data_IF_209019455723
#
_entry.id   IF_209019455723
#
_cell.length_a   1.000
_cell.length_b   1.000
_cell.length_c   1.000
_cell.angle_alpha   90.00
_cell.angle_beta   90.00
_cell.angle_gamma   90.00
#
_symmetry.space_group_name_H-M   'P 1'
#
loop_
_entity.id
_entity.type
_entity.pdbx_description
1 polymer ?
#
# COMPACT_ATOMS: atom_id res chain seq x y z
N UNK A 1 10.12 14.58 11.04
CA UNK A 1 10.44 14.04 9.42
C UNK A 1 9.92 14.67 8.35
N UNK A 2 10.67 15.53 7.48
CA UNK A 2 10.43 16.17 6.32
C UNK A 2 8.71 15.63 5.44
N UNK A 3 8.43 16.42 5.06
CA UNK A 3 7.33 15.79 3.99
C UNK A 3 8.09 14.63 2.84
N UNK A 4 7.19 13.74 2.47
CA UNK A 4 8.34 12.86 1.42
C UNK A 4 7.46 13.16 0.04
N UNK A 5 8.42 13.53 -0.83
CA UNK A 5 8.33 13.78 -2.44
C UNK A 5 7.88 12.73 -3.22
N UNK A 6 6.70 11.97 -3.14
CA UNK A 6 6.21 11.13 -4.40
C UNK A 6 5.16 11.23 -4.97
N UNK A 7 4.89 10.50 -6.18
CA UNK A 7 4.06 11.04 -7.13
C UNK A 7 2.74 9.80 -7.18
N UNK A 8 2.13 10.01 -6.99
CA UNK A 8 0.49 9.05 -7.28
C UNK A 8 0.50 8.89 -8.45
N UNK A 9 0.50 7.64 -9.48
CA UNK A 9 -0.02 7.88 -10.43
C UNK A 9 -1.81 7.75 -10.84
N UNK A 10 -2.32 8.48 -12.00
CA UNK A 10 -4.17 7.90 -12.17
C UNK A 10 -4.67 7.15 -11.82
N UNK A 11 -3.78 5.69 -12.26
CA UNK A 11 -4.45 4.69 -11.28
C UNK A 11 -4.19 4.26 -9.56
N UNK A 12 -2.96 4.73 -9.52
CA UNK A 12 -3.04 5.11 -7.93
C UNK A 12 -4.23 5.27 -7.18
N UNK A 13 -4.69 6.60 -7.41
CA UNK A 13 -5.80 7.81 -6.99
C UNK A 13 -7.03 6.64 -7.55
N UNK A 14 -7.45 5.83 -8.27
CA UNK A 14 -8.16 5.03 -8.78
C UNK A 14 -8.57 4.27 -7.67
N UNK A 15 -7.43 3.26 -7.60
CA UNK A 15 -7.24 2.42 -6.20
C UNK A 15 -7.82 3.13 -5.03
N UNK A 16 -7.13 3.84 -5.06
CA UNK A 16 -7.08 4.48 -3.35
C UNK A 16 -8.76 4.96 -3.39
N UNK A 17 -9.37 5.12 -4.10
CA UNK A 17 -11.01 5.64 -4.41
C UNK A 17 -11.78 4.00 -4.00
N UNK A 18 -11.50 3.45 -5.14
CA UNK A 18 -11.72 2.01 -4.85
C UNK A 18 -11.81 0.98 -3.57
N UNK A 19 -10.82 0.92 -3.27
CA UNK A 19 -10.59 0.90 -1.60
C UNK A 19 -11.50 1.56 -0.54
N UNK A 20 -11.45 2.52 -0.83
CA UNK A 20 -12.97 4.03 -0.06
C UNK A 20 -13.88 3.42 0.12
N UNK A 21 -14.56 3.02 -1.33
CA UNK A 21 -15.81 2.43 -1.98
C UNK A 21 -16.12 0.76 -1.32
N UNK A 22 -15.30 0.43 -1.20
CA UNK A 22 -15.00 -1.16 -0.66
C UNK A 22 -15.36 -1.15 0.83
N UNK A 23 -14.45 0.10 1.88
CA UNK A 23 -14.88 0.59 2.72
C UNK A 23 -15.70 0.96 3.28
N UNK A 24 -16.50 2.34 2.42
CA UNK A 24 -17.90 2.45 3.08
C UNK A 24 -19.14 1.25 2.83
N UNK A 25 -18.80 0.57 1.32
CA UNK A 25 -19.54 -0.51 1.42
C UNK A 25 -19.92 -2.15 2.75
N UNK A 26 -18.52 -1.91 3.09
CA UNK A 26 -18.32 -2.31 4.47
C UNK A 26 -19.07 -1.93 5.82
N UNK A 27 -18.84 -0.92 5.83
CA UNK A 27 -18.41 0.14 7.24
C UNK A 27 -19.22 1.36 7.23
N UNK A 28 -20.39 1.21 6.40
CA UNK A 28 -21.22 2.25 5.98
C UNK A 28 -21.58 3.51 6.79
N UNK A 29 -21.52 3.19 8.22
CA UNK A 29 -21.51 4.20 9.56
C UNK A 29 -20.62 4.46 9.57
N UNK A 30 -19.13 4.43 9.56
CA UNK A 30 -18.07 3.93 9.94
C UNK A 30 -17.11 4.83 9.10
N UNK A 31 -17.23 6.29 8.37
CA UNK A 31 -16.78 6.70 6.96
C UNK A 31 -15.42 6.56 7.21
N UNK A 32 -14.18 5.94 6.27
CA UNK A 32 -13.36 6.46 6.33
C UNK A 32 -12.57 8.03 6.03
N UNK A 33 -11.90 8.83 6.77
CA UNK A 33 -11.55 10.30 6.67
C UNK A 33 -10.63 10.85 5.85
N UNK A 34 -9.32 9.65 5.75
CA UNK A 34 -8.31 10.10 4.69
C UNK A 34 -7.39 8.90 4.61
N UNK A 35 -6.56 8.68 3.57
CA UNK A 35 -5.67 7.59 3.32
C UNK A 35 -4.71 7.63 4.21
N UNK A 36 -4.12 6.19 4.26
CA UNK A 36 -2.42 6.34 4.65
C UNK A 36 -1.94 5.58 3.90
N UNK A 37 -0.46 5.78 3.52
CA UNK A 37 0.29 4.85 2.93
C UNK A 37 1.46 4.21 3.32
N UNK A 38 1.92 3.16 3.19
CA UNK A 38 3.11 2.97 4.02
C UNK A 38 3.73 1.75 3.53
N UNK A 39 4.91 1.42 3.37
CA UNK A 39 5.44 -0.10 3.33
C UNK A 39 5.81 -1.48 3.70
N UNK A 40 4.42 -1.86 3.18
CA UNK A 40 4.77 -3.22 4.04
C UNK A 40 5.13 -4.18 3.97
N UNK A 41 6.25 -5.04 4.85
CA UNK A 41 7.15 -6.30 4.48
C UNK A 41 6.12 -7.46 4.41
N UNK A 42 6.68 -7.95 3.18
CA UNK A 42 6.09 -9.42 3.17
C UNK A 42 6.53 -10.81 3.32
N UNK A 43 6.46 -11.65 4.13
CA UNK A 43 7.03 -12.81 4.12
C UNK A 43 6.57 -14.09 3.17
N UNK A 44 6.77 -14.38 2.46
CA UNK A 44 6.13 -15.70 1.87
C UNK A 44 6.73 -17.00 2.32
N UNK A 45 6.02 -17.99 1.79
CA UNK A 45 6.36 -19.01 2.04
C UNK A 45 7.15 -20.08 1.48
N UNK A 46 7.86 -19.49 0.71
CA UNK A 46 9.17 -20.08 -0.22
C UNK A 46 10.08 -19.01 0.08
N UNK A 47 10.24 -18.24 1.50
CA UNK A 47 11.32 -17.58 2.08
C UNK A 47 11.52 -16.22 1.61
N UNK A 48 11.02 -16.01 0.41
CA UNK A 48 11.00 -14.46 -0.12
C UNK A 48 10.13 -13.47 0.82
N UNK A 49 11.25 -12.68 0.90
CA UNK A 49 10.97 -11.64 1.52
C UNK A 49 10.84 -10.23 0.47
N UNK A 50 9.49 -9.30 0.44
CA UNK A 50 9.59 -8.39 -0.44
C UNK A 50 8.80 -7.42 0.29
N UNK A 51 9.07 -5.93 -0.25
CA UNK A 51 8.07 -5.06 0.44
C UNK A 51 7.38 -4.57 -0.47
N UNK A 52 5.79 -4.02 -0.25
CA UNK A 52 4.79 -3.54 -1.37
C UNK A 52 4.16 -2.17 -0.58
N UNK A 53 3.62 -1.34 -1.57
CA UNK A 53 2.99 -0.24 -0.61
C UNK A 53 1.68 -1.04 -0.23
N UNK A 54 1.02 -0.37 1.04
CA UNK A 54 0.24 -0.99 1.30
C UNK A 54 -0.91 0.29 1.77
N UNK A 55 -2.27 0.47 1.22
CA UNK A 55 -2.81 1.68 1.11
C UNK A 55 -3.91 1.70 2.06
N UNK A 56 -4.45 1.76 3.43
CA UNK A 56 -5.43 2.08 4.04
C UNK A 56 -6.27 3.15 4.48
N UNK A 57 -7.32 2.96 5.32
CA UNK A 57 -7.57 4.14 5.74
C UNK A 57 -7.84 4.16 7.16
N UNK A 58 -7.60 5.78 7.69
CA UNK A 58 -8.22 6.05 8.83
C UNK A 58 -10.05 6.28 9.42
N UNK A 59 -10.54 5.44 10.19
CA UNK A 59 -11.27 5.75 10.37
C UNK A 59 -11.96 7.29 11.17
N UNK A 60 -12.62 7.46 11.04
CA UNK A 60 -13.22 8.89 12.03
C UNK A 60 -12.88 8.57 13.30
N UNK A 61 -12.49 9.59 14.23
CA UNK A 61 -12.10 9.22 15.49
C UNK A 61 -10.98 9.90 16.05
N UNK A 62 -11.07 9.70 17.26
CA UNK A 62 -9.77 10.29 18.12
C UNK A 62 -8.25 9.96 17.57
N UNK A 63 -7.94 8.17 17.21
CA UNK A 63 -7.09 8.84 16.15
C UNK A 63 -6.73 8.66 14.72
N UNK A 64 -7.49 9.49 14.11
CA UNK A 64 -7.50 10.06 12.83
C UNK A 64 -7.71 11.96 13.48
N UNK A 65 -8.17 12.31 14.69
CA UNK A 65 -7.88 13.76 14.80
C UNK A 65 -6.28 13.84 15.13
N UNK A 66 -5.86 12.87 16.30
CA UNK A 66 -3.65 12.70 16.15
C UNK A 66 -3.48 12.93 15.07
N UNK A 67 -3.87 12.49 13.97
CA UNK A 67 -3.23 12.05 13.10
C UNK A 67 -2.95 13.04 11.69
N UNK A 68 -4.13 13.95 12.45
CA UNK A 68 -4.37 15.16 11.09
C UNK A 68 -2.85 15.97 11.16
N UNK A 69 -2.14 16.17 12.17
CA UNK A 69 -1.47 16.96 11.80
C UNK A 69 -0.13 16.08 11.06
N UNK A 70 0.15 15.12 10.33
CA UNK A 70 0.61 14.67 9.55
C UNK A 70 0.39 14.48 8.47
N UNK A 71 -0.67 14.96 8.40
CA UNK A 71 -1.35 14.78 7.03
C UNK A 71 -0.19 15.44 5.86
N UNK A 72 -0.18 15.26 4.58
CA UNK A 72 0.91 15.90 3.63
C UNK A 72 -0.14 16.04 2.31
N UNK A 73 -0.22 16.83 1.67
CA UNK A 73 -0.82 16.36 0.30
C UNK A 73 -0.12 16.23 -0.68
N UNK A 74 -0.41 15.12 -1.66
CA UNK A 74 0.11 14.25 -2.56
C UNK A 74 -0.60 14.71 -3.92
N UNK A 75 -0.57 15.81 -4.77
CA UNK A 75 -1.54 15.83 -5.68
C UNK A 75 -2.24 16.91 -5.20
N UNK A 76 -3.92 16.10 -5.46
CA UNK A 76 -5.04 16.35 -4.89
C UNK A 76 -5.54 15.79 -3.55
N UNK A 77 -4.67 14.44 -2.96
CA UNK A 77 -4.95 13.47 -2.12
C UNK A 77 -4.36 14.20 -0.60
N UNK A 78 -5.10 14.66 0.41
CA UNK A 78 -4.28 14.51 1.82
C UNK A 78 -4.16 13.19 2.11
N UNK A 79 -3.00 12.70 2.39
CA UNK A 79 -2.54 11.50 3.08
C UNK A 79 -1.68 11.29 4.16
N UNK A 80 -2.01 10.51 4.65
CA UNK A 80 -0.69 9.89 6.09
C UNK A 80 0.21 9.19 5.28
N UNK A 81 1.84 9.23 5.19
CA UNK A 81 2.64 8.44 5.32
C UNK A 81 3.31 7.95 6.43
N UNK A 82 3.25 6.06 6.43
CA UNK A 82 3.83 6.14 7.93
C UNK A 82 5.38 5.09 7.89
N UNK A 83 6.23 5.62 8.09
CA UNK A 83 7.51 4.72 7.31
C UNK A 83 8.90 5.28 8.54
N UNK A 84 9.21 4.34 8.47
CA UNK A 84 10.72 4.35 8.95
C UNK A 84 11.66 5.21 8.23
N UNK A 85 13.02 5.64 8.28
CA UNK A 85 13.78 6.67 8.47
C UNK A 85 14.40 5.88 6.94
N UNK A 86 14.13 4.52 6.48
CA UNK A 86 14.67 3.77 5.72
C UNK A 86 13.57 3.82 4.66
N UNK A 87 12.21 3.28 5.00
CA UNK A 87 10.80 3.85 4.03
C UNK A 87 10.84 4.92 3.25
N UNK A 88 11.61 6.45 4.33
CA UNK A 88 11.52 7.18 3.40
C UNK A 88 12.00 7.49 2.72
N UNK A 89 13.75 7.07 2.74
CA UNK A 89 14.68 6.98 1.22
C UNK A 89 13.92 6.27 0.29
N UNK A 90 13.45 4.93 0.46
CA UNK A 90 12.99 4.26 -0.60
C UNK A 90 11.90 5.06 -1.43
N UNK A 91 10.70 5.67 -0.69
CA UNK A 91 10.04 6.57 -1.81
C UNK A 91 10.34 7.71 -2.38
N UNK A 92 10.94 8.68 -1.61
CA UNK A 92 12.15 9.89 -2.21
C UNK A 92 12.14 10.17 -3.83
N UNK A 93 11.14 10.31 -4.16
CA UNK A 93 11.06 10.53 -5.40
C UNK A 93 10.01 9.21 -6.65
N UNK A 94 9.81 8.36 -5.15
CA UNK A 94 9.21 7.36 -6.01
C UNK A 94 8.04 7.92 -6.88
N UNK A 95 7.52 6.86 -8.06
CA UNK A 95 5.81 6.59 -8.28
C UNK A 95 5.23 5.92 -8.04
N UNK A 96 3.88 5.81 -7.11
CA UNK A 96 3.04 4.75 -6.83
C UNK A 96 1.77 5.10 -7.50
N UNK A 97 2.03 3.44 -8.14
CA UNK A 97 1.17 3.02 -9.28
C UNK A 97 0.49 1.60 -8.38
N UNK A 98 -0.74 1.48 -9.73
CA UNK A 98 -2.07 0.98 -9.27
C UNK A 98 -1.80 -0.29 -10.06
N UNK A 99 -2.43 -1.74 -9.73
CA UNK A 99 -2.48 -2.70 -11.22
C UNK A 99 -3.96 -3.50 -10.29
N UNK A 100 -5.47 -3.37 -10.89
CA UNK A 100 -6.23 -4.36 -10.93
C UNK A 100 -5.93 -5.83 -10.13
N UNK A 101 -6.04 -6.19 -9.31
CA UNK A 101 -5.82 -8.15 -8.97
C UNK A 101 -4.78 -7.88 -8.42
N UNK A 102 -3.61 -6.73 -8.53
CA UNK A 102 -2.15 -6.81 -7.83
C UNK A 102 -2.03 -5.85 -6.74
N UNK A 103 -2.77 -4.96 -7.06
CA UNK A 103 -2.18 -3.97 -5.72
C UNK A 103 -1.85 -2.32 -6.00
N UNK A 104 -0.66 -2.03 -5.21
CA UNK A 104 -0.23 -0.82 -5.32
C UNK A 104 1.15 -1.48 -5.49
N UNK A 105 2.25 -0.65 -5.96
CA UNK A 105 3.35 -0.50 -6.46
C UNK A 105 4.35 0.42 -6.19
N UNK A 106 5.25 0.50 -6.02
CA UNK A 106 6.34 1.62 -6.28
C UNK A 106 7.47 1.62 -7.80
N UNK A 107 7.34 2.46 -8.56
CA UNK A 107 7.82 2.55 -9.98
C UNK A 107 9.31 3.47 -9.67
N UNK A 108 10.42 2.84 -9.72
CA UNK A 108 11.52 4.04 -9.99
C UNK A 108 11.58 4.64 -11.03
N UNK A 109 11.60 6.01 -10.78
CA UNK A 109 11.18 7.40 -11.85
C UNK A 109 12.00 7.50 -13.00
N UNK A 110 13.48 7.15 -12.69
CA UNK A 110 14.48 7.20 -13.99
C UNK A 110 14.35 5.84 -14.94
N UNK A 111 14.53 4.75 -14.36
CA UNK A 111 14.36 2.96 -15.01
C UNK A 111 12.76 2.55 -15.28
N UNK A 112 11.50 3.36 -14.36
CA UNK A 112 10.40 2.17 -14.39
C UNK A 112 10.27 0.92 -14.01
N UNK A 113 11.31 0.69 -13.23
CA UNK A 113 11.79 -0.75 -12.80
C UNK A 113 10.50 -0.86 -11.31
N UNK A 114 10.02 -1.74 -11.39
CA UNK A 114 8.37 -1.85 -10.47
C UNK A 114 9.40 -2.76 -9.46
N UNK A 115 9.12 -2.44 -7.87
CA UNK A 115 9.10 -2.88 -7.06
C UNK A 115 8.81 -4.40 -6.31
N UNK A 116 7.73 -5.05 -7.15
CA UNK A 116 6.69 -6.16 -6.83
C UNK A 116 7.92 -7.41 -7.20
N UNK A 117 6.97 -8.31 -6.77
CA UNK A 117 7.64 -9.92 -7.67
C UNK A 117 6.97 -10.22 -8.80
N UNK A 118 7.60 -10.55 -9.21
CA UNK A 118 6.83 -11.82 -10.46
C UNK A 118 5.71 -12.62 -10.07
N UNK A 119 4.35 -12.43 -10.80
CA UNK A 119 3.44 -12.87 -11.02
C UNK A 119 3.66 -14.28 -10.26
N UNK A 120 4.20 -15.58 -11.29
CA UNK A 120 4.73 -16.61 -10.70
C UNK A 120 5.83 -17.19 -9.66
N UNK A 121 6.73 -16.21 -8.58
CA UNK A 121 7.04 -15.96 -7.56
C UNK A 121 5.55 -16.46 -6.63
N UNK A 122 4.40 -15.26 -6.80
CA UNK A 122 3.73 -15.23 -5.76
C UNK A 122 2.36 -16.34 -6.09
N UNK A 123 3.02 -16.99 -7.31
CA UNK A 123 1.45 -17.97 -6.94
C UNK A 123 2.38 -19.29 -6.60
N UNK A 124 3.78 -19.34 -7.08
CA UNK A 124 4.39 -20.83 -6.23
C UNK A 124 4.59 -20.49 -4.67
N UNK A 125 4.73 -19.20 -4.12
CA UNK A 125 4.52 -18.90 -2.86
C UNK A 125 3.23 -19.27 -2.17
N UNK A 126 2.28 -18.97 -2.97
CA UNK A 126 0.69 -19.81 -2.84
C UNK A 126 0.25 -20.96 -2.82
N UNK A 127 1.25 -21.95 -3.77
CA UNK A 127 1.10 -23.66 -4.26
C UNK A 127 1.47 -24.02 -2.59
N UNK A 128 2.32 -23.64 -2.18
CA UNK A 128 3.29 -24.08 -1.06
C UNK A 128 2.19 -24.31 0.23
N UNK A 129 2.09 -23.09 0.40
CA UNK A 129 0.60 -22.79 1.46
C UNK A 129 0.08 -23.85 1.91
N UNK A 130 -1.42 -24.01 0.38
CA UNK A 130 -2.21 -24.76 0.02
C UNK A 130 -1.92 -26.31 0.05
N UNK A 131 -0.47 -26.97 -0.67
CA UNK A 131 -0.30 -28.06 -0.13
C UNK A 131 0.54 -28.87 1.21
N UNK A 132 0.72 -27.44 1.84
CA UNK A 132 0.93 -27.69 3.44
C UNK A 132 -0.14 -28.29 4.07
N UNK A 133 -1.07 -27.50 3.76
CA UNK A 133 -2.35 -27.49 4.45
C UNK A 133 -3.23 -28.94 4.32
N UNK A 134 -2.96 -29.78 2.59
CA UNK A 134 -3.59 -31.30 2.75
C UNK A 134 -2.71 -32.43 3.40
N UNK A 135 -2.05 -32.13 4.55
CA UNK A 135 -0.84 -33.14 4.38
C UNK A 135 -0.85 -33.10 5.90
N UNK A 136 -2.07 -33.04 6.58
CA UNK A 136 -2.87 -33.08 7.98
C UNK A 136 -3.67 -34.17 8.72
N UNK A 137 -4.34 -34.73 7.42
CA UNK A 137 -5.27 -35.41 8.02
C UNK A 137 -4.64 -36.85 8.27
#
# INVERSE_FOLDING_TARGET
MPAINFTLTQNARRGIEEIRQIYLDNYPDEPPEFPSVCLATYHLDNGIVFENVMVGFYQKGEAAENMRPFLQRVGDIDLIYFVTEEGHRKLEGAIIDYRTGEGFFMRDPVTGAENRLPQDVIDDARALREGGQARKD
#
